data_IF_440107608077
#
_entry.id   IF_440107608077
#
_cell.length_a   1.000
_cell.length_b   1.000
_cell.length_c   1.000
_cell.angle_alpha   90.00
_cell.angle_beta   90.00
_cell.angle_gamma   90.00
#
_symmetry.space_group_name_H-M   'P 1'
#
loop_
_entity.id
_entity.type
_entity.pdbx_description
1 polymer ?
#
# COMPACT_ATOMS: atom_id res chain seq x y z
N UNK A 1 18.17 -7.25 2.40
CA UNK A 1 17.83 -9.08 3.19
C UNK A 1 16.58 -9.52 2.92
N UNK A 2 15.36 -9.08 2.77
CA UNK A 2 13.86 -9.64 2.43
C UNK A 2 14.05 -9.88 1.21
N UNK A 3 14.76 -9.47 0.21
CA UNK A 3 14.86 -9.59 -1.26
C UNK A 3 15.41 -10.87 -1.52
N UNK A 4 16.49 -11.46 -0.99
CA UNK A 4 17.13 -13.04 -0.79
C UNK A 4 16.69 -13.67 0.38
N UNK A 5 16.10 -13.53 1.41
CA UNK A 5 15.50 -14.28 2.49
C UNK A 5 14.37 -15.39 1.64
N UNK A 6 14.36 -16.94 2.33
CA UNK A 6 13.47 -17.99 2.00
C UNK A 6 12.34 -17.05 2.46
N UNK A 7 11.37 -17.90 1.83
CA UNK A 7 10.01 -17.43 2.35
C UNK A 7 9.25 -18.22 3.62
N UNK A 8 9.83 -18.93 4.04
CA UNK A 8 9.99 -19.63 5.20
C UNK A 8 10.16 -18.88 6.52
N UNK A 9 11.13 -18.19 5.99
CA UNK A 9 11.69 -16.82 7.06
C UNK A 9 11.04 -16.30 7.62
N UNK A 10 10.47 -15.62 6.00
CA UNK A 10 9.89 -14.23 6.16
C UNK A 10 8.37 -14.69 7.01
N UNK A 11 7.66 -16.17 7.28
CA UNK A 11 6.73 -16.24 7.70
C UNK A 11 7.34 -16.62 8.96
N UNK A 12 7.86 -16.87 9.15
CA UNK A 12 8.28 -17.01 10.79
C UNK A 12 8.61 -15.26 11.37
N UNK A 13 9.22 -14.62 10.76
CA UNK A 13 9.96 -13.24 11.14
C UNK A 13 8.26 -12.21 11.25
N UNK A 14 7.30 -12.17 10.65
CA UNK A 14 6.87 -11.20 10.35
C UNK A 14 5.39 -12.00 11.12
N UNK A 15 4.30 -11.44 11.63
CA UNK A 15 3.19 -11.83 12.04
C UNK A 15 2.42 -10.75 11.97
N UNK A 16 1.10 -11.46 11.88
CA UNK A 16 -0.50 -10.39 11.60
C UNK A 16 -0.93 -10.12 12.73
N UNK A 17 -1.47 -9.29 12.86
CA UNK A 17 -2.29 -8.68 14.02
C UNK A 17 -3.32 -8.00 13.22
N UNK A 18 -4.30 -8.58 14.03
CA UNK A 18 -6.09 -7.84 13.74
C UNK A 18 -6.30 -8.06 12.36
N UNK A 19 -5.78 -9.38 11.51
CA UNK A 19 -6.58 -9.82 10.87
C UNK A 19 -7.63 -10.04 10.06
N UNK A 20 -8.18 -10.32 10.54
CA UNK A 20 -9.59 -10.25 10.70
C UNK A 20 -10.18 -9.10 10.16
N UNK A 21 -9.71 -7.84 10.39
CA UNK A 21 -10.25 -6.73 9.19
C UNK A 21 -10.22 -6.86 7.91
N UNK A 22 -9.01 -7.19 7.07
CA UNK A 22 -9.02 -7.67 5.56
C UNK A 22 -9.55 -8.31 5.70
N UNK A 23 -9.56 -9.95 5.96
CA UNK A 23 -10.00 -10.88 5.24
C UNK A 23 -11.73 -10.89 5.59
N UNK A 24 -12.36 -9.94 6.09
CA UNK A 24 -14.10 -10.07 6.26
C UNK A 24 -14.27 -8.97 5.15
N UNK A 25 -13.06 -7.96 5.01
CA UNK A 25 -13.41 -7.21 3.72
C UNK A 25 -12.98 -7.65 1.84
N UNK A 26 -12.33 -8.67 2.15
CA UNK A 26 -11.68 -9.92 1.28
C UNK A 26 -13.08 -10.64 0.74
N UNK A 27 -13.24 -11.49 1.89
CA UNK A 27 -14.65 -12.48 2.01
C UNK A 27 -15.66 -11.72 1.16
N UNK A 28 -16.05 -10.40 1.34
CA UNK A 28 -17.30 -9.90 0.64
C UNK A 28 -17.24 -9.29 -0.93
N UNK A 29 -15.92 -9.45 -1.16
CA UNK A 29 -15.15 -9.37 -2.52
C UNK A 29 -15.03 -7.54 -2.63
N UNK A 30 -14.97 -6.89 -1.39
CA UNK A 30 -14.94 -5.33 -1.57
C UNK A 30 -13.55 -5.35 -2.10
N UNK A 31 -13.18 -4.20 -3.49
CA UNK A 31 -11.79 -3.50 -3.11
C UNK A 31 -11.17 -2.85 -2.03
N UNK A 32 -9.92 -3.14 -1.72
CA UNK A 32 -9.27 -2.53 -1.01
C UNK A 32 -7.95 -1.76 -1.42
N UNK A 33 -7.62 -0.68 -0.51
CA UNK A 33 -6.54 0.32 -0.53
C UNK A 33 -5.73 0.18 0.39
N UNK A 34 -5.13 -0.18 1.03
CA UNK A 34 -3.76 -0.41 1.96
C UNK A 34 -3.02 1.38 2.25
N UNK A 35 -3.77 1.60 3.58
CA UNK A 35 -2.78 2.77 3.70
C UNK A 35 -1.86 2.47 4.72
N UNK A 36 -0.41 2.48 3.66
CA UNK A 36 0.58 1.84 4.51
C UNK A 36 1.62 3.05 4.31
N UNK A 37 2.33 3.05 5.54
CA UNK A 37 3.02 3.91 5.79
C UNK A 37 4.85 3.43 5.43
N UNK A 38 5.50 4.50 4.82
CA UNK A 38 7.05 4.07 4.79
C UNK A 38 7.81 4.03 5.77
N UNK A 39 7.58 3.11 7.09
CA UNK A 39 8.07 2.90 8.37
C UNK A 39 9.63 1.85 8.08
N UNK A 40 10.26 1.77 8.75
CA UNK A 40 11.53 1.11 9.16
C UNK A 40 10.90 -0.68 8.64
N UNK A 41 10.07 -1.06 8.64
CA UNK A 41 9.34 -2.68 8.98
C UNK A 41 8.54 -2.47 7.58
N UNK A 42 8.76 -1.41 6.47
CA UNK A 42 8.05 -1.64 5.34
C UNK A 42 8.17 -2.81 4.30
N UNK A 43 9.77 -3.28 4.20
CA UNK A 43 9.89 -3.92 3.31
C UNK A 43 9.52 -5.29 3.96
N UNK A 44 10.04 -5.75 5.18
CA UNK A 44 9.46 -7.17 5.29
C UNK A 44 8.34 -7.45 5.61
N UNK A 45 7.32 -6.69 5.76
CA UNK A 45 6.15 -6.84 6.04
C UNK A 45 5.05 -6.30 4.91
N UNK A 46 5.60 -5.85 3.86
CA UNK A 46 5.06 -6.30 2.52
C UNK A 46 5.35 -7.35 1.38
N UNK A 47 6.67 -7.82 1.96
CA UNK A 47 7.52 -9.30 1.30
C UNK A 47 6.20 -10.52 1.93
N UNK A 48 6.31 -10.55 3.20
CA UNK A 48 5.45 -11.46 3.79
C UNK A 48 3.61 -11.22 3.49
N UNK A 49 3.05 -9.87 3.23
CA UNK A 49 2.05 -9.54 2.90
C UNK A 49 1.63 -10.17 1.33
N UNK A 50 2.80 -10.24 0.22
CA UNK A 50 2.75 -10.33 -0.95
C UNK A 50 2.98 -11.92 -1.04
N UNK A 51 3.06 -12.86 -0.19
CA UNK A 51 3.30 -13.70 -0.12
C UNK A 51 1.36 -14.62 -0.37
N UNK A 52 1.05 -13.92 0.55
CA UNK A 52 -0.37 -14.36 0.87
C UNK A 52 -1.78 -13.55 0.43
N UNK A 53 -1.50 -12.49 0.29
CA UNK A 53 -2.39 -11.68 -0.89
C UNK A 53 -2.06 -10.79 -2.54
N UNK A 54 -2.30 -10.89 -3.32
CA UNK A 54 -2.01 -10.47 -4.55
C UNK A 54 -1.92 -8.67 -4.36
N UNK A 55 -0.98 -7.96 -4.89
CA UNK A 55 -0.93 -6.99 -4.70
C UNK A 55 -0.74 -5.63 -5.66
N UNK A 56 -1.79 -4.64 -6.36
CA UNK A 56 -1.26 -3.35 -7.00
C UNK A 56 -0.40 -2.26 -6.38
N UNK A 57 0.68 -2.18 -7.25
CA UNK A 57 1.60 -0.98 -6.28
C UNK A 57 2.01 -0.17 -7.70
N UNK A 58 1.83 1.42 -7.19
CA UNK A 58 2.75 1.85 -8.17
C UNK A 58 4.16 1.70 -8.67
N UNK A 59 5.14 1.97 -9.13
CA UNK A 59 6.48 2.12 -9.05
C UNK A 59 6.84 3.09 -10.13
N UNK A 60 7.93 3.88 -9.97
CA UNK A 60 8.99 4.51 -10.37
C UNK A 60 10.02 3.96 -10.88
N UNK A 61 10.37 3.69 -12.22
CA UNK A 61 11.86 3.40 -12.72
C UNK A 61 13.19 3.69 -12.03
N UNK A 62 13.73 3.36 -12.21
CA UNK A 62 15.41 3.52 -11.70
C UNK A 62 16.15 4.06 -12.16
N UNK A 63 17.37 5.26 -12.06
CA UNK A 63 17.64 5.45 -13.24
C UNK A 63 19.00 5.02 -13.67
N UNK A 64 18.97 3.95 -12.88
CA UNK A 64 20.47 2.99 -12.93
C UNK A 64 20.05 1.55 -13.12
N UNK A 65 19.95 1.26 -14.51
CA UNK A 65 18.74 0.28 -15.32
C UNK A 65 19.07 -1.24 -14.35
N UNK A 66 20.78 -1.39 -14.17
CA UNK A 66 20.85 -2.41 -13.11
C UNK A 66 20.04 -2.73 -12.03
N UNK A 67 20.11 -1.68 -11.33
CA UNK A 67 19.45 -1.38 -9.62
C UNK A 67 17.91 -1.76 -9.86
N UNK A 68 17.68 -1.18 -11.13
CA UNK A 68 16.20 -1.50 -11.31
C UNK A 68 15.77 -2.70 -11.61
N UNK A 69 16.23 -3.44 -12.52
CA UNK A 69 16.30 -5.05 -12.55
C UNK A 69 16.36 -5.78 -11.42
N UNK A 70 17.07 -5.40 -10.35
CA UNK A 70 17.37 -5.93 -9.28
C UNK A 70 15.80 -5.61 -8.53
N UNK A 71 15.71 -4.63 -8.55
CA UNK A 71 14.69 -4.23 -7.51
C UNK A 71 13.05 -4.79 -8.14
N UNK A 72 12.70 -5.26 -9.42
CA UNK A 72 11.60 -5.37 -10.18
C UNK A 72 11.43 -7.13 -9.71
N UNK A 73 12.98 -7.67 -10.40
CA UNK A 73 13.17 -9.07 -9.29
C UNK A 73 12.17 -9.29 -8.34
N UNK A 74 13.28 -8.27 -7.39
CA UNK A 74 12.39 -8.53 -5.95
C UNK A 74 11.41 -8.72 -5.65
N UNK A 75 10.35 -7.59 -6.47
CA UNK A 75 9.38 -6.89 -6.37
C UNK A 75 8.57 -8.76 -6.42
N UNK A 76 8.66 -9.10 -8.00
CA UNK A 76 7.86 -10.09 -8.47
C UNK A 76 7.89 -11.60 -8.18
N UNK A 77 8.71 -11.67 -6.73
CA UNK A 77 9.49 -13.23 -6.61
C UNK A 77 8.57 -13.74 -6.00
N UNK A 78 7.28 -13.43 -5.87
CA UNK A 78 6.37 -14.37 -5.61
C UNK A 78 5.03 -14.24 -6.22
N UNK A 79 5.28 -13.58 -7.18
CA UNK A 79 4.32 -13.88 -8.68
C UNK A 79 2.81 -13.11 -8.36
N UNK A 80 2.64 -12.61 -7.05
CA UNK A 80 1.93 -11.79 -6.85
C UNK A 80 1.44 -9.93 -6.65
N UNK A 81 2.43 -9.62 -7.48
CA UNK A 81 2.35 -8.08 -7.35
C UNK A 81 2.16 -7.85 -9.08
N UNK A 82 1.21 -6.68 -9.10
CA UNK A 82 0.98 -5.55 -10.20
C UNK A 82 1.70 -4.91 -10.24
N UNK A 83 2.09 -4.32 -10.83
CA UNK A 83 2.87 -2.88 -10.76
C UNK A 83 2.50 -1.82 -12.01
N UNK A 84 1.64 -0.73 -11.83
CA UNK A 84 1.72 0.12 -12.59
C UNK A 84 2.71 1.03 -12.57
N UNK A 85 3.55 1.48 -13.88
CA UNK A 85 4.25 2.28 -14.11
C UNK A 85 3.65 3.65 -13.68
N UNK A 86 4.64 4.40 -13.10
CA UNK A 86 4.21 5.97 -12.69
C UNK A 86 3.81 6.77 -13.50
N UNK A 87 4.30 6.77 -15.27
CA UNK A 87 4.14 7.46 -16.01
C UNK A 87 2.26 7.24 -16.79
N UNK A 88 1.78 5.80 -15.72
CA UNK A 88 0.35 5.35 -16.56
C UNK A 88 -0.56 6.40 -15.41
N UNK A 89 0.17 7.13 -14.78
CA UNK A 89 -1.03 7.85 -13.63
C UNK A 89 -1.82 7.03 -13.03
N UNK A 90 -2.91 8.23 -12.66
CA UNK A 90 -4.22 7.32 -11.62
C UNK A 90 -5.30 6.88 -12.88
N UNK A 91 -5.12 7.04 -14.28
CA UNK A 91 -6.18 6.05 -14.71
C UNK A 91 -5.49 4.95 -15.36
N UNK A 92 -4.45 4.51 -15.13
CA UNK A 92 -3.36 3.12 -15.22
C UNK A 92 -3.77 2.49 -13.98
N UNK A 93 -3.14 3.34 -12.45
CA UNK A 93 -3.82 2.43 -11.42
C UNK A 93 -5.47 1.95 -11.76
N UNK A 94 -6.53 2.83 -11.96
CA UNK A 94 -7.55 2.43 -11.67
C UNK A 94 -7.93 1.75 -12.82
N UNK A 95 -7.57 1.19 -13.74
CA UNK A 95 -7.67 0.40 -14.89
C UNK A 95 -7.18 -0.82 -14.48
N UNK A 96 -5.64 -0.65 -13.42
CA UNK A 96 -5.54 -2.30 -12.65
C UNK A 96 -6.59 -2.67 -11.58
N UNK A 97 -7.08 -1.62 -10.85
CA UNK A 97 -7.74 -1.78 -9.53
C UNK A 97 -9.03 -2.81 -9.97
N UNK A 98 -9.39 -2.49 -11.47
CA UNK A 98 -10.95 -2.50 -11.85
C UNK A 98 -10.26 -4.21 -12.52
N UNK A 99 -9.52 -4.43 -13.24
CA UNK A 99 -8.81 -5.80 -13.52
C UNK A 99 -8.49 -6.59 -12.98
N UNK A 100 -8.05 -6.17 -11.57
CA UNK A 100 -7.88 -7.31 -10.35
C UNK A 100 -8.41 -6.75 -9.54
N UNK A 101 -9.66 -7.18 -9.12
CA UNK A 101 -10.78 -6.17 -7.89
C UNK A 101 -10.04 -6.83 -6.73
N UNK A 102 -9.50 -8.98 -6.50
CA UNK A 102 -8.91 -9.26 -5.90
C UNK A 102 -7.36 -9.34 -5.35
N UNK A 103 -6.81 -8.09 -5.78
CA UNK A 103 -5.26 -7.44 -5.62
C UNK A 103 -5.65 -5.94 -4.79
N UNK A 104 -5.62 -6.18 -3.45
CA UNK A 104 -5.04 -4.98 -3.03
C UNK A 104 -4.12 -3.84 -3.67
N UNK A 105 -4.75 -2.38 -3.79
CA UNK A 105 -3.73 -1.67 -3.78
C UNK A 105 -2.68 -0.96 -2.43
N UNK A 106 -1.52 -0.95 -2.71
CA UNK A 106 -0.91 -0.84 -1.92
C UNK A 106 -0.71 0.91 -2.00
N UNK A 107 -0.60 1.58 -1.10
CA UNK A 107 -0.80 2.99 -1.06
C UNK A 107 0.20 3.61 0.13
N UNK A 108 0.80 4.41 -0.02
CA UNK A 108 2.02 5.12 0.38
C UNK A 108 2.09 6.60 0.26
N UNK A 109 0.95 7.44 1.22
CA UNK A 109 0.88 9.02 0.94
C UNK A 109 1.66 9.61 1.90
N UNK A 110 2.89 9.16 2.47
CA UNK A 110 3.76 10.16 3.23
C UNK A 110 4.54 10.58 2.84
N UNK A 111 5.12 10.94 2.07
CA UNK A 111 6.03 11.40 1.31
C UNK A 111 5.52 12.74 0.58
N UNK A 112 6.59 13.43 0.60
CA UNK A 112 6.35 15.11 0.07
C UNK A 112 6.30 15.16 -1.13
N UNK A 113 5.52 15.59 -2.14
CA UNK A 113 5.36 15.62 -3.73
C UNK A 113 5.17 17.03 -4.10
N UNK A 114 5.01 18.30 -2.66
CA UNK A 114 5.20 19.45 -3.13
C UNK A 114 3.41 20.01 -3.13
N UNK A 115 3.79 20.92 -3.62
CA UNK A 115 2.39 21.42 -3.66
C UNK A 115 1.12 21.25 -4.30
N UNK A 116 1.33 20.57 -5.57
CA UNK A 116 0.66 20.47 -6.61
C UNK A 116 -0.08 19.33 -6.16
N UNK A 117 -1.74 19.48 -6.18
CA UNK A 117 -2.49 18.44 -6.31
C UNK A 117 -2.76 18.16 -4.61
N UNK A 118 -1.98 19.12 -3.87
CA UNK A 118 -2.20 19.33 -2.14
C UNK A 118 -3.16 20.03 -1.54
N UNK A 119 -3.51 19.95 -0.56
CA UNK A 119 -3.78 20.61 0.63
C UNK A 119 -3.28 20.86 1.55
N UNK A 120 -3.61 21.74 2.55
CA UNK A 120 -2.49 21.99 4.04
C UNK A 120 -3.39 21.39 4.56
N UNK A 121 -2.90 20.42 5.66
CA UNK A 121 -3.47 20.17 7.13
C UNK A 121 -2.59 20.78 7.63
N UNK A 122 -3.33 21.03 9.19
CA UNK A 122 -2.35 21.12 10.65
C UNK A 122 -1.94 19.39 10.76
N UNK A 123 -0.89 19.11 10.45
CA UNK A 123 -0.38 17.81 11.18
C UNK A 123 0.86 18.60 12.40
N UNK A 124 0.53 17.83 13.98
CA UNK A 124 0.88 19.08 14.56
C UNK A 124 1.47 20.17 15.12
N UNK A 125 -0.07 20.62 14.44
CA UNK A 125 0.25 21.95 14.61
C UNK A 125 0.50 22.97 13.81
N UNK A 126 1.11 22.22 13.03
CA UNK A 126 1.59 23.01 11.38
C UNK A 126 1.44 22.56 10.08
N UNK A 127 0.69 23.69 9.76
CA UNK A 127 0.74 23.38 8.29
C UNK A 127 0.89 22.92 7.10
N UNK A 128 0.77 21.09 6.82
CA UNK A 128 1.53 20.38 6.24
C UNK A 128 0.72 20.10 4.85
N UNK A 129 1.95 19.95 3.52
CA UNK A 129 1.34 19.42 2.27
C UNK A 129 0.47 18.21 2.33
N UNK A 130 -0.35 18.04 2.06
CA UNK A 130 -0.99 16.40 2.46
C UNK A 130 -1.78 16.66 1.02
N UNK A 131 -1.15 15.44 0.42
CA UNK A 131 -2.16 15.20 -1.14
C UNK A 131 -3.32 14.32 -0.75
N UNK A 132 -3.78 14.70 -1.65
CA UNK A 132 -5.75 14.06 -1.31
C UNK A 132 -5.96 12.88 -2.30
N UNK A 133 -4.97 12.27 -2.98
CA UNK A 133 -4.74 10.81 -3.73
C UNK A 133 -5.57 9.57 -3.42
N UNK A 134 -5.44 9.61 -1.97
CA UNK A 134 -6.32 8.51 -0.98
C UNK A 134 -7.83 8.53 -1.47
N UNK A 135 -8.27 9.54 -0.80
CA UNK A 135 -9.68 9.71 -1.31
C UNK A 135 -10.30 9.68 -2.40
N UNK A 136 -9.56 10.24 -3.48
CA UNK A 136 -9.93 10.64 -4.69
C UNK A 136 -9.96 8.96 -5.47
N UNK A 137 -9.01 8.23 -4.93
CA UNK A 137 -8.81 6.71 -5.83
C UNK A 137 -9.94 5.66 -4.74
N UNK A 138 -10.69 6.35 -3.36
CA UNK A 138 -11.73 5.48 -2.88
C UNK A 138 -12.48 5.62 -3.55
N UNK A 139 -13.32 6.72 -3.54
CA UNK A 139 -14.18 6.90 -4.46
C UNK A 139 -14.66 7.00 -5.62
N UNK A 140 -13.70 6.83 -6.71
CA UNK A 140 -13.88 6.36 -7.84
C UNK A 140 -13.66 4.81 -8.53
N UNK A 141 -12.60 3.88 -6.93
CA UNK A 141 -13.27 2.93 -6.99
C UNK A 141 -14.21 1.84 -6.16
N UNK A 142 -14.62 2.50 -5.31
CA UNK A 142 -15.55 2.05 -4.44
C UNK A 142 -14.83 1.57 -3.50
N UNK A 143 -13.02 1.65 -3.35
CA UNK A 143 -12.47 0.79 -2.50
C UNK A 143 -12.12 1.14 -1.08
N UNK A 144 -12.67 0.14 -0.25
CA UNK A 144 -12.04 0.08 1.26
C UNK A 144 -10.89 0.58 1.90
N UNK A 145 -10.90 1.92 2.86
CA UNK A 145 -9.33 1.87 2.91
C UNK A 145 -9.04 1.20 4.13
N UNK A 146 -8.26 0.46 3.87
CA UNK A 146 -7.71 -0.37 5.21
C UNK A 146 -6.45 0.33 6.02
N UNK A 147 -6.01 0.61 7.07
CA UNK A 147 -4.67 1.12 7.85
C UNK A 147 -3.97 -0.47 7.58
N UNK A 148 -2.76 -0.59 7.54
CA UNK A 148 -1.66 -1.47 7.14
C UNK A 148 -0.68 -1.16 8.00
N UNK A 149 0.01 -0.80 9.59
CA UNK A 149 0.75 -0.86 9.93
C UNK A 149 1.54 -1.58 10.14
N UNK A 150 3.16 -1.64 9.65
CA UNK A 150 4.28 -2.31 9.58
C UNK A 150 5.51 -2.06 10.72
N UNK A 151 5.62 -2.53 12.17
CA UNK A 151 6.22 -2.27 13.13
C UNK A 151 7.10 -3.33 13.58
N UNK A 152 8.67 -2.90 13.32
CA UNK A 152 9.34 -3.73 14.19
C UNK A 152 9.69 -4.14 15.74
N UNK A 153 9.83 -5.33 16.28
CA UNK A 153 9.98 -5.59 18.02
C UNK A 153 11.41 -5.39 18.12
N UNK A 154 11.27 -5.21 19.58
CA UNK A 154 12.35 -4.91 20.00
C UNK A 154 13.54 -6.62 20.16
N UNK A 155 12.79 -7.86 20.00
CA UNK A 155 13.05 -8.86 19.46
C UNK A 155 13.75 -9.26 18.33
N UNK A 156 13.51 -8.23 17.12
CA UNK A 156 14.46 -8.22 15.79
C UNK A 156 12.72 -9.22 15.08
N UNK A 157 11.95 -9.50 15.42
CA UNK A 157 10.30 -9.63 14.67
C UNK A 157 10.35 -8.84 14.24
N UNK A 158 8.84 -8.63 13.23
CA UNK A 158 7.87 -7.92 12.78
C UNK A 158 6.45 -7.84 13.08
N UNK A 159 5.85 -6.84 13.06
CA UNK A 159 4.53 -7.37 13.02
C UNK A 159 3.37 -6.51 11.37
N UNK A 160 2.83 -6.67 10.95
CA UNK A 160 1.82 -6.23 10.24
C UNK A 160 0.25 -5.67 10.90
N UNK A 161 0.12 -4.78 11.62
CA UNK A 161 -1.49 -4.73 12.21
C UNK A 161 -2.17 -4.07 11.17
N UNK A 162 -3.33 -4.61 11.11
CA UNK A 162 -4.58 -4.67 10.24
C UNK A 162 -5.32 -3.20 11.39
N UNK A 163 -5.70 -2.19 10.81
CA UNK A 163 -7.02 -1.46 11.47
C UNK A 163 -8.33 -1.55 10.88
N UNK A 164 -9.53 -1.13 11.57
CA UNK A 164 -10.89 -1.17 10.84
C UNK A 164 -10.81 -0.16 9.53
N UNK A 165 -11.97 -0.57 8.77
CA UNK A 165 -12.21 0.25 7.68
C UNK A 165 -12.27 1.52 8.04
N UNK A 166 -11.46 2.60 7.26
CA UNK A 166 -11.49 4.14 7.24
C UNK A 166 -13.01 4.67 6.72
N UNK A 167 -13.38 5.52 7.32
CA UNK A 167 -14.85 6.06 6.99
C UNK A 167 -14.27 7.09 6.79
N UNK A 168 -14.59 7.58 5.11
CA UNK A 168 -14.34 8.52 4.07
C UNK A 168 -15.71 9.89 4.65
N UNK A 169 -15.28 11.05 4.27
CA UNK A 169 -16.38 11.77 4.43
C UNK A 169 -17.18 11.97 3.43
N UNK A 170 -18.93 11.75 3.37
CA UNK A 170 -19.67 11.99 2.49
C UNK A 170 -19.43 12.64 1.71
N UNK A 171 -19.58 12.63 0.90
CA UNK A 171 -19.32 13.83 -0.73
C UNK A 171 -20.30 15.22 -0.11
N UNK A 172 -19.38 16.44 0.29
CA UNK A 172 -20.22 17.04 0.15
C UNK A 172 -21.04 17.51 -1.54
N UNK A 173 -22.30 17.50 -1.66
CA UNK A 173 -22.62 18.17 -2.89
C UNK A 173 -21.71 19.44 -3.34
N UNK A 174 -21.68 19.17 -4.33
CA UNK A 174 -21.13 21.00 -4.87
C UNK A 174 -21.87 21.77 -4.80
N UNK A 175 -21.91 23.03 -4.12
CA UNK A 175 -22.73 24.18 -4.38
C UNK A 175 -22.93 24.87 -5.95
#
# INVERSE_FOLDING_TARGET
VCWYSKAERLQKLVRYVDKHHLDTVLERGDKVIFLYPHFTAFEMAVYKLNQDVPLVSMYGHQKNEGLDKQILKGRHRYNNVFLVARQEGLRGLIRMMRKRPDAPFLYLPDQDFGRKDSVFVNFFGIPTATITGLSRIAQMTDAKIIPAIPTRLDDGTFELRFYPVGKLPKRRPHP
#
